data_IF_067245108534
#
_entry.id   IF_067245108534
#
_cell.length_a   1.000
_cell.length_b   1.000
_cell.length_c   1.000
_cell.angle_alpha   90.00
_cell.angle_beta   90.00
_cell.angle_gamma   90.00
#
_symmetry.space_group_name_H-M   'P 1'
#
loop_
_entity.id
_entity.type
_entity.pdbx_description
1 polymer ?
#
# COMPACT_ATOMS: atom_id res chain seq x y z
N UNK A 1 13.55 -36.53 19.00
CA UNK A 1 12.27 -36.14 19.91
C UNK A 1 13.10 -35.16 20.72
N UNK A 2 12.22 -34.23 20.49
CA UNK A 2 10.66 -34.05 20.07
C UNK A 2 10.33 -32.53 19.04
N UNK A 3 9.56 -33.08 18.20
CA UNK A 3 8.93 -31.63 17.45
C UNK A 3 8.40 -30.75 18.12
N UNK A 4 8.46 -29.57 18.89
CA UNK A 4 7.37 -28.51 19.40
C UNK A 4 6.40 -28.45 18.20
N UNK A 5 5.26 -27.98 18.40
CA UNK A 5 4.61 -28.27 17.70
C UNK A 5 3.72 -26.05 17.25
N UNK A 6 4.27 -25.78 16.12
CA UNK A 6 4.09 -24.44 15.78
C UNK A 6 2.12 -23.91 15.76
N UNK A 7 1.36 -25.29 16.44
CA UNK A 7 0.22 -24.78 15.92
C UNK A 7 -0.36 -23.72 17.13
N UNK A 8 -0.10 -23.46 18.21
CA UNK A 8 -0.36 -22.41 19.12
C UNK A 8 0.20 -21.14 18.37
N UNK A 9 0.75 -20.03 17.49
CA UNK A 9 1.01 -19.47 16.72
C UNK A 9 -0.21 -19.38 15.74
N UNK A 10 -0.69 -20.15 15.08
CA UNK A 10 -1.69 -20.04 13.78
C UNK A 10 -2.89 -19.77 14.67
N UNK A 11 -3.51 -20.47 16.09
CA UNK A 11 -4.51 -20.73 17.04
C UNK A 11 -4.69 -19.02 16.84
N UNK A 12 -3.92 -18.11 17.54
CA UNK A 12 -3.67 -16.61 18.15
C UNK A 12 -4.16 -15.72 16.90
N UNK A 13 -3.81 -16.04 15.55
CA UNK A 13 -4.04 -15.20 14.46
C UNK A 13 -5.89 -14.83 13.97
N UNK A 14 -6.30 -16.23 13.79
CA UNK A 14 -7.80 -16.35 13.98
C UNK A 14 -8.42 -15.62 14.97
N UNK A 15 -8.04 -15.63 16.16
CA UNK A 15 -8.93 -14.64 17.01
C UNK A 15 -8.89 -13.48 17.47
N UNK A 16 -7.61 -13.25 16.55
CA UNK A 16 -7.31 -10.92 16.70
C UNK A 16 -8.51 -10.87 15.59
N UNK A 17 -8.86 -10.93 14.76
CA UNK A 17 -9.40 -10.68 13.73
C UNK A 17 -11.27 -9.56 13.64
N UNK A 18 -11.06 -10.04 15.71
CA UNK A 18 -12.52 -9.37 16.14
C UNK A 18 -12.44 -8.13 16.76
N UNK A 19 -10.91 -7.48 16.98
CA UNK A 19 -10.83 -6.61 18.35
C UNK A 19 -9.95 -5.31 17.93
N UNK A 20 -10.34 -4.94 16.41
CA UNK A 20 -9.83 -3.97 15.85
C UNK A 20 -10.58 -2.71 16.42
N UNK A 21 -10.81 -2.26 17.75
CA UNK A 21 -11.58 -1.14 18.24
C UNK A 21 -11.19 0.37 18.40
N UNK A 22 -11.57 0.65 17.60
CA UNK A 22 -11.17 2.66 18.07
C UNK A 22 -9.82 3.05 18.74
N UNK A 23 -8.60 3.78 17.53
CA UNK A 23 -8.41 5.10 18.88
C UNK A 23 -8.62 6.25 17.62
N UNK A 24 -9.61 7.07 17.56
CA UNK A 24 -9.66 8.22 17.53
C UNK A 24 -9.69 9.39 18.34
N UNK A 25 -8.44 10.48 18.93
CA UNK A 25 -8.13 10.87 19.21
C UNK A 25 -9.02 11.93 19.27
N UNK A 26 -10.43 12.15 19.60
CA UNK A 26 -10.95 13.49 19.31
C UNK A 26 -11.05 14.60 20.47
N UNK A 27 -9.92 15.62 19.59
CA UNK A 27 -9.94 16.56 21.02
C UNK A 27 -10.92 17.69 20.86
N UNK A 28 -12.04 17.74 21.66
CA UNK A 28 -13.09 18.99 22.20
C UNK A 28 -13.19 19.23 24.08
N UNK A 29 -12.39 20.75 23.92
CA UNK A 29 -12.33 21.33 25.61
C UNK A 29 -13.66 21.73 25.65
N UNK A 30 -14.23 21.01 26.42
CA UNK A 30 -15.63 21.09 26.89
C UNK A 30 -15.13 21.65 28.47
N UNK A 31 -14.86 23.52 28.20
CA UNK A 31 -14.85 23.99 29.38
C UNK A 31 -15.89 24.42 30.53
N UNK A 32 -16.56 23.71 31.17
CA UNK A 32 -17.40 23.68 32.02
C UNK A 32 -17.65 25.18 32.99
N UNK A 33 -18.25 26.43 32.55
CA UNK A 33 -18.04 27.22 33.48
C UNK A 33 -18.58 27.41 34.74
N UNK A 34 -18.10 28.09 35.80
CA UNK A 34 -18.95 28.26 37.40
C UNK A 34 -18.44 29.75 37.32
N UNK A 35 -18.92 30.25 37.82
CA UNK A 35 -19.60 31.73 38.81
C UNK A 35 -19.00 32.08 39.88
N UNK A 36 -18.53 33.47 39.61
CA UNK A 36 -18.73 34.58 40.43
C UNK A 36 -18.19 36.09 40.46
N UNK A 37 -19.09 36.69 40.94
CA UNK A 37 -19.46 38.24 41.08
C UNK A 37 -18.03 39.03 40.98
N UNK A 38 -18.01 39.96 40.31
CA UNK A 38 -17.61 41.08 40.14
C UNK A 38 -18.18 42.54 39.67
N UNK A 39 -18.93 43.10 40.55
CA UNK A 39 -19.33 44.80 40.11
C UNK A 39 -18.47 45.74 39.94
N UNK A 40 -19.06 46.93 38.77
CA UNK A 40 -19.12 47.84 38.63
C UNK A 40 -19.30 48.91 37.74
N UNK A 41 -20.24 49.48 37.27
CA UNK A 41 -20.38 50.69 35.96
C UNK A 41 -19.66 50.74 34.60
N UNK A 42 -20.30 51.96 33.66
CA UNK A 42 -21.34 52.45 33.09
C UNK A 42 -21.82 53.08 32.14
N UNK A 43 -22.11 54.03 31.98
CA UNK A 43 -21.96 54.95 30.75
C UNK A 43 -22.87 54.38 29.07
N UNK A 44 -23.52 54.55 28.78
CA UNK A 44 -24.68 55.55 28.09
C UNK A 44 -23.49 55.53 26.44
N UNK A 45 -24.63 55.67 25.14
CA UNK A 45 -25.94 56.35 25.08
C UNK A 45 -26.59 56.29 23.63
N UNK A 46 -28.05 56.11 23.65
CA UNK A 46 -28.71 56.84 22.56
C UNK A 46 -28.80 55.60 21.07
N UNK A 47 -29.50 55.80 20.23
CA UNK A 47 -30.78 56.11 20.16
C UNK A 47 -31.11 55.68 18.16
N UNK A 48 -32.61 55.12 18.00
CA UNK A 48 -33.64 55.84 18.47
C UNK A 48 -34.61 54.90 17.64
N UNK A 49 -36.17 54.71 18.03
CA UNK A 49 -37.50 54.28 17.45
C UNK A 49 -37.38 53.64 15.52
N UNK A 50 -38.65 52.89 15.24
CA UNK A 50 -39.87 52.65 16.03
C UNK A 50 -40.35 51.49 15.46
N UNK A 51 -40.97 50.41 15.72
CA UNK A 51 -42.44 50.43 15.63
C UNK A 51 -42.97 50.59 14.13
N UNK A 52 -44.22 49.95 13.68
CA UNK A 52 -45.06 48.85 14.25
C UNK A 52 -44.88 47.22 13.79
N UNK A 53 -45.30 45.87 14.31
CA UNK A 53 -46.97 45.97 14.41
C UNK A 53 -47.72 45.66 12.81
N UNK A 54 -48.55 44.09 12.80
CA UNK A 54 -49.01 43.24 13.26
C UNK A 54 -49.95 42.14 12.26
N UNK A 55 -49.81 41.17 12.92
CA UNK A 55 -51.22 40.20 12.43
C UNK A 55 -51.84 40.52 11.08
N UNK A 56 -52.49 39.71 10.35
CA UNK A 56 -52.36 37.74 10.94
C UNK A 56 -53.45 36.73 9.97
N UNK A 57 -52.96 35.48 9.73
CA UNK A 57 -53.97 34.69 9.28
C UNK A 57 -54.72 34.52 8.63
N UNK A 58 -55.71 33.42 8.25
CA UNK A 58 -56.33 32.61 6.74
C UNK A 58 -56.33 32.12 5.91
N UNK A 59 -55.75 31.30 5.79
CA UNK A 59 -56.93 29.90 4.91
C UNK A 59 -56.93 30.45 3.87
N UNK A 60 -57.48 29.17 3.21
CA UNK A 60 -57.22 27.56 2.78
C UNK A 60 -57.49 27.19 1.55
N UNK A 61 -57.23 25.77 1.56
CA UNK A 61 -57.77 24.85 0.34
C UNK A 61 -56.86 24.78 -1.30
N UNK A 62 -56.67 23.85 -1.73
CA UNK A 62 -56.95 22.26 -1.70
C UNK A 62 -56.79 21.92 -3.62
N UNK A 63 -55.88 20.70 -3.50
CA UNK A 63 -55.57 19.95 -4.81
C UNK A 63 -55.16 20.74 -6.57
N UNK A 64 -54.16 20.17 -6.58
CA UNK A 64 -54.39 18.98 -7.77
C UNK A 64 -53.21 17.92 -8.05
N UNK A 65 -53.50 16.34 -8.37
CA UNK A 65 -52.37 15.64 -9.10
C UNK A 65 -51.72 16.12 -10.41
N UNK A 66 -50.51 15.50 -10.04
CA UNK A 66 -50.32 14.55 -10.86
C UNK A 66 -48.53 14.27 -11.24
N UNK A 67 -48.74 12.97 -11.44
CA UNK A 67 -47.15 11.91 -11.90
C UNK A 67 -46.14 12.26 -11.40
N UNK A 68 -45.39 11.32 -12.01
CA UNK A 68 -43.88 10.67 -11.65
C UNK A 68 -42.95 10.76 -12.49
N UNK A 69 -41.78 10.64 -11.47
CA UNK A 69 -40.34 9.79 -12.03
C UNK A 69 -39.15 9.22 -11.23
N UNK A 70 -38.56 8.00 -11.54
CA UNK A 70 -37.69 7.76 -10.90
C UNK A 70 -36.27 8.98 -10.49
N UNK A 71 -35.46 8.86 -10.05
CA UNK A 71 -33.86 8.99 -9.71
C UNK A 71 -32.98 8.70 -9.02
N UNK A 72 -32.71 7.93 -10.02
CA UNK A 72 -30.85 7.21 -9.97
C UNK A 72 -29.85 7.90 -10.35
N UNK A 73 -29.18 8.99 -9.59
CA UNK A 73 -28.07 10.04 -9.83
C UNK A 73 -26.71 9.53 -9.70
N UNK A 74 -25.95 9.36 -11.02
CA UNK A 74 -25.01 8.89 -11.28
C UNK A 74 -24.01 10.18 -11.25
N UNK A 75 -23.06 10.52 -10.20
CA UNK A 75 -22.33 11.67 -10.34
C UNK A 75 -20.99 11.49 -10.90
N UNK A 76 -20.32 11.72 -11.99
CA UNK A 76 -18.71 11.63 -12.39
C UNK A 76 -18.49 13.24 -12.14
N UNK A 77 -17.49 13.59 -11.29
CA UNK A 77 -17.02 15.01 -10.81
C UNK A 77 -15.71 15.15 -11.86
N UNK A 78 -16.07 16.17 -12.55
CA UNK A 78 -14.84 16.85 -13.58
C UNK A 78 -14.36 17.97 -12.75
N UNK A 79 -13.30 18.29 -12.38
CA UNK A 79 -12.02 19.09 -12.04
C UNK A 79 -12.55 20.14 -12.93
N UNK A 80 -12.08 21.59 -12.46
CA UNK A 80 -12.18 22.79 -13.54
C UNK A 80 -11.02 23.26 -13.27
N UNK A 81 -10.60 23.58 -14.85
CA UNK A 81 -8.91 24.14 -14.89
C UNK A 81 -8.80 25.99 -15.34
N UNK A 82 -8.15 27.37 -14.90
CA UNK A 82 -8.35 27.84 -15.18
C UNK A 82 -6.37 28.62 -15.58
N UNK A 83 -6.24 29.50 -16.10
CA UNK A 83 -6.86 29.60 -17.19
C UNK A 83 -6.10 31.12 -17.55
N UNK A 84 -5.00 31.42 -19.02
CA UNK A 84 -4.48 32.11 -19.41
C UNK A 84 -3.44 31.94 -20.71
N UNK A 85 -4.04 32.06 -21.85
CA UNK A 85 -4.73 32.80 -22.68
C UNK A 85 -3.42 34.17 -22.99
N UNK A 86 -2.98 34.61 -24.73
CA UNK A 86 -4.04 34.49 -25.78
C UNK A 86 -3.37 34.62 -26.74
N UNK A 87 -4.22 33.96 -27.93
CA UNK A 87 -4.46 34.60 -29.42
C UNK A 87 -2.95 34.82 -30.72
N UNK A 88 -3.49 34.41 -31.37
CA UNK A 88 -4.20 34.10 -32.33
C UNK A 88 -3.95 34.17 -33.48
N UNK A 89 -4.64 33.61 -35.13
CA UNK A 89 -4.49 33.33 -36.28
C UNK A 89 -3.29 32.76 -36.84
N UNK A 90 -3.73 31.73 -37.72
CA UNK A 90 -4.32 31.53 -38.59
C UNK A 90 -4.23 32.21 -40.26
N UNK A 91 -4.55 31.25 -41.13
CA UNK A 91 -5.92 30.22 -41.41
C UNK A 91 -5.07 29.65 -42.94
N UNK A 92 -5.51 28.31 -43.08
CA UNK A 92 -5.42 27.19 -43.73
C UNK A 92 -4.71 27.10 -45.25
N UNK A 93 -5.13 26.46 -46.11
CA UNK A 93 -6.13 25.08 -46.05
C UNK A 93 -5.76 24.17 -47.31
N UNK A 94 -5.81 22.91 -46.70
CA UNK A 94 -6.57 21.61 -47.55
C UNK A 94 -5.69 20.95 -48.69
N UNK A 95 -6.22 19.68 -48.98
CA UNK A 95 -6.75 18.48 -49.86
C UNK A 95 -5.14 18.29 -50.11
N UNK A 96 -5.00 16.98 -50.40
CA UNK A 96 -4.78 15.42 -50.65
C UNK A 96 -4.23 15.18 -52.35
N UNK A 97 -3.80 14.88 -52.44
CA UNK A 97 -3.73 13.35 -53.24
C UNK A 97 -2.91 12.11 -53.61
N UNK A 98 -3.34 11.19 -54.28
CA UNK A 98 -2.36 9.92 -53.77
C UNK A 98 -1.80 9.14 -55.58
N UNK A 99 -0.71 8.28 -54.95
CA UNK A 99 -0.49 7.05 -56.09
C UNK A 99 0.81 7.78 -56.58
N UNK A 100 1.99 6.54 -56.29
CA UNK A 100 2.22 4.99 -57.41
C UNK A 100 3.29 5.70 -58.23
N UNK A 101 4.61 5.42 -58.24
CA UNK A 101 5.28 4.24 -59.12
C UNK A 101 6.63 4.44 -59.02
N UNK A 102 7.55 3.30 -57.89
CA UNK A 102 7.55 2.28 -58.67
C UNK A 102 8.71 2.05 -59.63
N UNK A 103 9.75 1.03 -59.49
CA UNK A 103 10.71 0.57 -60.25
C UNK A 103 12.02 0.99 -59.88
N UNK A 104 13.30 0.68 -60.75
CA UNK A 104 13.34 -0.74 -60.26
C UNK A 104 15.29 -0.75 -60.36
N UNK A 105 15.96 -1.60 -59.64
CA UNK A 105 16.88 -2.02 -59.78
C UNK A 105 18.52 -1.12 -59.73
N UNK A 106 19.64 -1.53 -59.93
CA UNK A 106 20.02 -3.04 -59.65
C UNK A 106 21.85 -2.83 -58.52
N UNK A 107 21.81 -4.21 -58.90
CA UNK A 107 23.30 -4.95 -57.59
C UNK A 107 24.58 -4.34 -57.82
N UNK A 108 25.76 -4.65 -57.21
CA UNK A 108 26.19 -6.05 -56.81
C UNK A 108 27.43 -5.69 -55.97
N UNK A 109 27.70 -6.89 -55.40
CA UNK A 109 28.79 -7.70 -54.76
C UNK A 109 29.92 -6.91 -54.13
N UNK A 110 30.69 -7.32 -53.23
CA UNK A 110 30.82 -8.20 -51.91
C UNK A 110 31.96 -7.79 -51.18
N UNK A 111 32.71 -8.69 -50.33
CA UNK A 111 32.58 -10.52 -50.28
C UNK A 111 33.59 -10.83 -48.91
N UNK A 112 33.21 -12.12 -48.41
CA UNK A 112 33.83 -12.83 -47.39
C UNK A 112 34.99 -12.35 -46.22
N UNK A 113 35.02 -12.25 -45.66
CA UNK A 113 36.05 -13.70 -44.80
C UNK A 113 35.33 -14.48 -43.62
N UNK A 114 35.85 -15.71 -43.12
CA UNK A 114 35.48 -16.51 -42.30
C UNK A 114 36.96 -16.48 -41.36
N UNK A 115 36.74 -16.60 -40.22
CA UNK A 115 36.72 -18.25 -39.32
C UNK A 115 36.49 -18.51 -38.37
N UNK A 116 36.81 -19.92 -38.22
CA UNK A 116 36.22 -20.75 -37.50
C UNK A 116 36.53 -21.42 -36.37
N UNK A 117 36.10 -21.44 -34.81
CA UNK A 117 36.81 -22.58 -33.93
C UNK A 117 35.23 -22.86 -32.85
N UNK A 118 35.23 -24.01 -32.67
CA UNK A 118 34.75 -24.40 -31.52
C UNK A 118 34.94 -24.26 -30.29
N UNK A 119 33.96 -24.11 -29.09
CA UNK A 119 33.91 -24.81 -27.85
C UNK A 119 32.84 -25.19 -27.20
N UNK A 120 32.86 -26.32 -26.57
CA UNK A 120 31.50 -26.73 -26.43
C UNK A 120 31.35 -26.96 -25.09
N UNK A 121 29.83 -26.67 -23.71
CA UNK A 121 30.24 -27.28 -22.88
C UNK A 121 29.77 -25.65 -21.80
N UNK A 122 28.99 -25.35 -21.71
CA UNK A 122 28.73 -25.09 -20.22
C UNK A 122 27.11 -24.48 -20.09
N UNK A 123 26.33 -25.79 -19.97
CA UNK A 123 25.09 -25.23 -19.72
C UNK A 123 24.35 -24.81 -18.42
N UNK A 124 24.30 -23.32 -18.37
CA UNK A 124 23.25 -23.32 -17.31
C UNK A 124 21.46 -22.41 -17.81
N UNK A 125 20.95 -22.73 -17.03
CA UNK A 125 19.27 -23.31 -17.59
C UNK A 125 19.27 -24.63 -17.34
N UNK A 126 17.81 -25.10 -16.74
CA UNK A 126 17.50 -26.06 -15.97
C UNK A 126 17.76 -26.11 -14.57
N UNK A 127 16.79 -25.25 -13.76
CA UNK A 127 17.14 -25.19 -12.33
C UNK A 127 15.80 -25.38 -11.38
N UNK A 128 14.94 -24.22 -12.26
CA UNK A 128 13.57 -23.44 -12.13
C UNK A 128 12.60 -24.86 -12.76
N UNK A 129 12.82 -26.25 -12.58
CA UNK A 129 11.56 -26.71 -14.09
C UNK A 129 11.01 -27.62 -12.98
N UNK A 130 11.28 -27.99 -11.53
CA UNK A 130 11.15 -28.96 -10.75
C UNK A 130 10.29 -28.00 -8.75
N UNK A 131 10.10 -26.45 -9.17
CA UNK A 131 10.01 -26.31 -7.83
C UNK A 131 8.45 -25.70 -7.83
N UNK A 132 8.05 -25.94 -6.49
CA UNK A 132 6.70 -25.46 -6.24
C UNK A 132 6.25 -23.86 -6.23
N UNK A 133 6.21 -23.08 -6.73
CA UNK A 133 5.79 -21.99 -6.73
C UNK A 133 5.24 -21.70 -5.48
N UNK A 134 3.56 -21.93 -5.05
CA UNK A 134 3.26 -22.05 -3.72
C UNK A 134 3.65 -22.54 -2.44
N UNK A 135 4.81 -23.24 -2.32
CA UNK A 135 5.20 -23.68 -1.42
C UNK A 135 6.70 -22.45 -1.38
N UNK A 136 7.09 -21.51 -1.98
CA UNK A 136 8.04 -20.61 -2.07
C UNK A 136 7.34 -19.02 -1.53
N UNK A 137 6.36 -18.58 -1.87
CA UNK A 137 5.03 -17.80 -1.62
C UNK A 137 5.00 -17.67 -0.20
N UNK A 138 4.51 -16.77 0.39
CA UNK A 138 3.96 -16.63 1.84
C UNK A 138 2.31 -17.47 1.60
N UNK A 139 2.14 -17.46 2.68
CA UNK A 139 0.45 -18.57 2.05
C UNK A 139 -0.51 -17.63 2.12
N UNK A 140 -0.31 -16.40 2.75
CA UNK A 140 -1.39 -14.91 2.81
C UNK A 140 -0.95 -13.83 1.79
N UNK A 141 -1.98 -13.71 1.44
CA UNK A 141 -2.24 -12.76 0.59
C UNK A 141 -3.44 -11.29 1.12
N UNK A 142 -3.27 -10.46 0.54
CA UNK A 142 -4.09 -9.67 0.92
C UNK A 142 -4.08 -8.33 -0.44
N UNK A 143 -5.60 -7.76 -0.27
CA UNK A 143 -6.07 -6.49 -1.75
C UNK A 143 -6.67 -5.44 -0.41
N UNK A 144 -6.38 -4.90 -0.87
CA UNK A 144 -6.86 -2.85 -0.27
C UNK A 144 -6.41 -1.96 -0.86
N UNK A 145 -6.86 -0.65 -0.82
CA UNK A 145 -6.36 0.58 -1.46
C UNK A 145 -5.69 0.94 0.40
N UNK A 146 -5.64 0.18 0.85
CA UNK A 146 -5.11 1.19 2.51
C UNK A 146 -6.12 2.08 3.22
N UNK A 147 -7.06 2.77 2.43
CA UNK A 147 -7.94 3.51 2.98
C UNK A 147 -8.82 3.17 2.82
N UNK A 148 -9.85 3.10 3.60
CA UNK A 148 -11.36 2.39 4.11
C UNK A 148 -11.35 1.53 5.30
N UNK A 149 -12.12 0.80 5.04
CA UNK A 149 -12.67 -0.83 6.54
C UNK A 149 -12.83 -2.01 5.94
N UNK A 150 -11.96 -1.59 4.65
CA UNK A 150 -12.48 -2.97 3.36
C UNK A 150 -10.97 -3.76 2.88
N UNK A 151 -11.07 -5.22 2.89
CA UNK A 151 -9.89 -5.58 1.75
C UNK A 151 -10.56 -6.76 1.83
N UNK A 152 -9.33 -7.65 0.62
CA UNK A 152 -10.27 -9.20 0.02
C UNK A 152 -8.75 -10.12 0.81
N UNK A 153 -8.98 -10.42 1.56
CA UNK A 153 -8.09 -11.54 2.24
C UNK A 153 -7.64 -12.80 1.28
N UNK A 154 -6.82 -13.67 1.42
CA UNK A 154 -6.39 -15.30 0.82
C UNK A 154 -5.55 -15.76 1.31
N UNK A 155 -5.85 -17.18 1.46
CA UNK A 155 -4.81 -17.75 2.51
C UNK A 155 -4.71 -18.93 1.29
N UNK A 156 -3.66 -19.31 0.46
CA UNK A 156 -3.33 -20.13 -0.40
C UNK A 156 -2.02 -21.44 -0.03
N UNK A 157 -2.53 -22.61 0.04
CA UNK A 157 -1.94 -23.86 0.50
C UNK A 157 -0.99 -24.43 -0.87
N UNK A 158 0.19 -24.39 -0.27
CA UNK A 158 1.46 -25.49 -1.43
C UNK A 158 0.60 -25.95 -2.50
N UNK A 159 -0.62 -26.85 -2.64
CA UNK A 159 -0.91 -27.29 -3.93
C UNK A 159 -1.73 -26.40 -5.28
N UNK A 160 -2.21 -25.14 -4.47
CA UNK A 160 -2.90 -24.21 -5.13
C UNK A 160 -4.34 -24.40 -4.85
N UNK A 161 -4.66 -24.73 -3.49
CA UNK A 161 -5.78 -24.11 -3.37
C UNK A 161 -6.27 -23.09 -2.30
N UNK A 162 -7.14 -22.32 -1.65
CA UNK A 162 -6.90 -21.01 -1.48
C UNK A 162 -8.25 -21.20 -0.48
N UNK A 163 -8.17 -20.74 0.56
CA UNK A 163 -9.75 -19.91 1.06
C UNK A 163 -9.12 -18.40 0.96
N UNK A 164 -10.79 -17.94 0.78
CA UNK A 164 -10.55 -16.23 0.94
C UNK A 164 -11.44 -15.42 0.94
N UNK A 165 -11.99 -13.92 1.67
CA UNK A 165 -12.79 -13.52 2.21
C UNK A 165 -12.66 -11.95 1.94
N UNK A 166 -13.54 -11.38 1.25
CA UNK A 166 -14.16 -10.27 0.82
C UNK A 166 -14.66 -9.52 2.13
N UNK A 167 -14.37 -8.23 2.48
CA UNK A 167 -14.97 -7.64 3.75
C UNK A 167 -14.88 -5.83 3.36
N UNK A 168 -16.04 -4.91 3.37
CA UNK A 168 -16.09 -3.59 3.51
C UNK A 168 -17.09 -3.49 4.47
N UNK A 169 -16.67 -2.25 5.65
CA UNK A 169 -17.25 -2.36 6.92
C UNK A 169 -17.67 -0.76 6.88
N UNK A 170 -18.77 -0.37 6.29
CA UNK A 170 -19.25 1.05 6.51
C UNK A 170 -19.42 0.86 7.92
N UNK A 171 -19.23 0.88 8.86
CA UNK A 171 -19.72 1.40 10.15
C UNK A 171 -20.69 2.58 10.14
N UNK A 172 -20.62 3.41 9.78
CA UNK A 172 -21.35 4.81 9.56
C UNK A 172 -22.64 4.40 8.90
N UNK A 173 -22.55 3.60 7.82
CA UNK A 173 -24.30 3.19 7.94
C UNK A 173 -25.23 2.26 8.59
N UNK A 174 -26.11 3.08 9.54
CA UNK A 174 -26.50 2.71 10.50
C UNK A 174 -28.26 2.77 10.64
N UNK A 175 -28.76 2.24 11.12
CA UNK A 175 -30.59 2.38 11.35
C UNK A 175 -31.22 1.38 12.32
N UNK A 176 -32.40 1.09 12.35
CA UNK A 176 -33.16 0.21 12.86
C UNK A 176 -33.32 -0.99 12.29
N UNK A 177 -32.62 -1.94 13.89
CA UNK A 177 -32.70 -2.99 14.09
C UNK A 177 -30.56 -3.05 13.73
N UNK A 178 -29.53 -1.70 13.19
CA UNK A 178 -28.27 -2.04 12.89
C UNK A 178 -27.52 -1.08 13.58
N UNK A 179 -27.43 -0.74 14.64
CA UNK A 179 -26.98 0.37 15.42
C UNK A 179 -25.34 0.24 15.40
N UNK A 180 -24.85 -1.22 14.96
CA UNK A 180 -23.18 -1.06 14.93
C UNK A 180 -23.05 -1.28 13.63
N UNK A 181 -23.76 -0.72 11.90
CA UNK A 181 -23.31 -0.46 11.20
C UNK A 181 -23.60 -1.41 10.04
N UNK A 182 -22.84 -1.05 8.96
CA UNK A 182 -23.17 -1.97 8.17
C UNK A 182 -21.69 -2.74 7.42
N UNK A 183 -21.77 -4.26 7.25
CA UNK A 183 -20.76 -4.78 6.10
C UNK A 183 -20.67 -5.79 5.08
N UNK A 184 -20.03 -5.69 4.29
CA UNK A 184 -20.35 -5.98 2.80
C UNK A 184 -19.41 -7.61 3.12
N UNK A 185 -19.86 -8.09 2.52
CA UNK A 185 -19.50 -9.67 2.90
C UNK A 185 -19.17 -10.86 2.02
N UNK A 186 -18.16 -11.55 1.61
CA UNK A 186 -17.98 -12.59 0.69
C UNK A 186 -16.87 -13.21 1.00
N UNK A 187 -17.31 -14.90 1.17
CA UNK A 187 -16.28 -15.93 1.52
C UNK A 187 -16.84 -17.05 0.68
N UNK A 188 -15.25 -16.96 0.49
CA UNK A 188 -14.92 -18.03 -0.96
C UNK A 188 -14.06 -19.03 -0.64
N UNK A 189 -13.89 -19.80 -1.59
CA UNK A 189 -12.67 -20.93 -2.06
C UNK A 189 -12.60 -21.15 -3.39
N UNK A 190 -11.47 -21.45 -3.49
CA UNK A 190 -11.02 -21.65 -4.94
C UNK A 190 -9.79 -22.77 -4.93
N UNK A 191 -9.34 -22.72 -6.70
CA UNK A 191 -8.23 -22.98 -7.14
C UNK A 191 -7.44 -22.98 -8.32
N UNK A 192 -6.05 -22.59 -8.29
CA UNK A 192 -5.34 -21.88 -9.32
C UNK A 192 -4.65 -23.21 -9.19
N UNK A 193 -4.12 -23.39 -10.83
CA UNK A 193 -3.61 -24.41 -11.55
C UNK A 193 -1.96 -24.37 -11.05
N UNK A 194 -1.17 -25.60 -11.33
CA UNK A 194 0.49 -25.19 -11.39
C UNK A 194 0.97 -23.47 -12.51
N UNK A 195 1.56 -22.81 -11.17
CA UNK A 195 2.49 -21.67 -12.20
C UNK A 195 3.29 -22.35 -13.24
N UNK A 196 2.79 -21.60 -14.59
CA UNK A 196 3.99 -21.85 -15.55
C UNK A 196 5.08 -20.52 -15.72
N UNK A 197 6.28 -20.67 -16.09
CA UNK A 197 7.35 -19.81 -15.71
C UNK A 197 7.02 -18.82 -17.06
N UNK A 198 7.31 -17.59 -17.52
CA UNK A 198 7.47 -16.47 -18.79
C UNK A 198 8.95 -17.07 -19.00
N UNK A 199 8.85 -15.55 -20.05
CA UNK A 199 10.50 -15.61 -20.79
C UNK A 199 11.45 -14.60 -19.82
N UNK A 200 10.91 -13.77 -18.34
CA UNK A 200 11.32 -13.56 -17.28
C UNK A 200 11.31 -14.69 -16.16
N UNK A 201 12.39 -14.43 -15.34
CA UNK A 201 12.89 -15.69 -14.63
C UNK A 201 12.04 -15.04 -12.70
N UNK A 202 11.51 -14.16 -12.77
CA UNK A 202 10.53 -13.52 -11.52
C UNK A 202 9.41 -13.41 -11.89
N UNK A 203 9.17 -13.88 -12.50
CA UNK A 203 7.28 -13.55 -13.58
C UNK A 203 6.96 -15.03 -13.68
N UNK A 204 5.54 -15.27 -13.22
CA UNK A 204 5.10 -16.71 -13.50
C UNK A 204 3.10 -16.29 -14.15
N UNK A 205 2.47 -17.21 -14.37
CA UNK A 205 1.07 -17.10 -15.04
C UNK A 205 0.61 -18.02 -14.67
N UNK A 206 -0.73 -18.27 -13.99
CA UNK A 206 -1.82 -19.08 -13.63
C UNK A 206 -3.03 -19.18 -13.87
N UNK A 207 -3.93 -20.01 -13.69
CA UNK A 207 -5.14 -20.11 -14.18
C UNK A 207 -6.16 -20.02 -13.17
N UNK A 208 -7.33 -19.48 -12.99
CA UNK A 208 -8.20 -19.95 -11.96
C UNK A 208 -9.08 -21.29 -12.82
N UNK A 209 -8.58 -22.37 -12.02
CA UNK A 209 -9.75 -23.68 -12.45
C UNK A 209 -10.65 -23.91 -11.58
N UNK A 210 -11.03 -22.98 -10.46
CA UNK A 210 -12.42 -22.99 -9.43
C UNK A 210 -12.64 -22.17 -8.76
N UNK A 211 -13.62 -21.34 -8.35
CA UNK A 211 -14.03 -20.54 -7.34
C UNK A 211 -15.12 -20.97 -6.92
N UNK A 212 -15.35 -21.12 -5.41
CA UNK A 212 -17.05 -21.60 -4.92
C UNK A 212 -17.26 -20.42 -4.03
N UNK A 213 -18.12 -19.90 -4.18
CA UNK A 213 -18.87 -19.32 -3.00
C UNK A 213 -19.43 -19.45 -1.83
N UNK A 214 -19.09 -19.39 -0.42
CA UNK A 214 -19.85 -20.56 0.57
C UNK A 214 -20.89 -19.89 0.41
N UNK A 215 -21.23 -18.62 0.50
CA UNK A 215 -23.13 -18.52 0.61
C UNK A 215 -23.61 -17.96 -0.32
N UNK A 216 -23.40 -18.45 -2.04
CA UNK A 216 -24.05 -18.03 -2.97
C UNK A 216 -25.62 -17.98 -3.22
N UNK A 217 -26.00 -18.86 -2.60
CA UNK A 217 -27.45 -18.40 -2.21
C UNK A 217 -28.00 -16.91 -1.64
N UNK A 218 -26.99 -15.97 -1.05
CA UNK A 218 -27.41 -15.42 -0.45
C UNK A 218 -26.87 -14.03 -0.87
N UNK A 219 -26.28 -14.35 -2.08
CA UNK A 219 -25.65 -12.81 -3.03
C UNK A 219 -26.89 -12.04 -2.89
N UNK A 220 -26.45 -10.45 -3.23
CA UNK A 220 -27.61 -9.32 -3.23
C UNK A 220 -28.40 -9.56 -2.53
N UNK A 221 -28.42 -9.82 -1.20
CA UNK A 221 -29.25 -9.94 -0.04
C UNK A 221 -28.43 -9.27 1.10
N UNK A 222 -29.68 -9.24 2.14
CA UNK A 222 -29.25 -8.56 3.20
C UNK A 222 -29.88 -9.08 4.59
N UNK A 223 -28.92 -9.15 5.68
CA UNK A 223 -29.49 -9.93 6.78
C UNK A 223 -28.92 -9.01 8.27
N UNK A 224 -29.28 -9.06 9.17
CA UNK A 224 -29.16 -8.30 10.24
C UNK A 224 -28.99 -9.55 11.56
N UNK A 225 -28.14 -9.27 11.86
CA UNK A 225 -27.60 -10.38 13.15
C UNK A 225 -26.49 -9.24 14.42
N UNK A 226 -27.07 -9.68 15.33
CA UNK A 226 -25.93 -8.82 16.37
C UNK A 226 -25.69 -7.32 16.10
N UNK A 227 -27.16 -6.92 15.75
CA UNK A 227 -27.06 -5.37 15.66
C UNK A 227 -25.95 -4.92 14.44
N UNK A 228 -25.83 -5.74 13.47
CA UNK A 228 -24.99 -4.92 12.47
C UNK A 228 -26.10 -5.93 11.27
N UNK A 229 -26.14 -4.85 10.05
CA UNK A 229 -26.35 -5.22 8.82
C UNK A 229 -25.19 -5.80 7.78
N UNK A 230 -25.61 -7.07 7.72
CA UNK A 230 -24.57 -7.68 6.54
C UNK A 230 -24.95 -7.75 5.22
N UNK A 231 -24.24 -7.08 3.95
CA UNK A 231 -24.85 -7.48 2.60
C UNK A 231 -23.79 -8.21 2.16
N UNK A 232 -24.51 -9.58 1.33
CA UNK A 232 -23.70 -10.22 0.94
C UNK A 232 -23.33 -9.86 -1.24
N UNK A 233 -22.25 -10.28 -1.22
CA UNK A 233 -21.91 -9.64 -2.75
C UNK A 233 -20.69 -10.36 -3.44
N UNK A 234 -20.41 -10.40 -4.35
CA UNK A 234 -19.12 -10.81 -5.64
C UNK A 234 -18.31 -10.61 -4.36
N UNK A 235 -17.32 -11.70 -4.61
CA UNK A 235 -15.96 -11.13 -4.16
C UNK A 235 -15.22 -10.25 -5.34
N UNK A 236 -14.77 -8.84 -4.37
CA UNK A 236 -13.65 -7.87 -4.95
C UNK A 236 -12.55 -8.65 -4.91
N UNK A 237 -11.79 -8.34 -6.40
CA UNK A 237 -10.33 -8.60 -6.70
C UNK A 237 -10.57 -9.92 -7.14
N UNK A 238 -11.63 -10.44 -7.90
CA UNK A 238 -11.78 -11.97 -8.45
C UNK A 238 -13.07 -11.43 -9.91
N UNK A 239 -13.21 -10.39 -10.05
CA UNK A 239 -13.68 -9.56 -11.37
C UNK A 239 -12.88 -9.81 -12.43
N UNK A 240 -13.77 -10.71 -13.48
CA UNK A 240 -13.29 -11.50 -14.56
C UNK A 240 -12.02 -12.10 -15.07
N UNK A 241 -12.05 -12.99 -13.47
CA UNK A 241 -10.94 -14.01 -13.08
C UNK A 241 -10.92 -14.97 -13.88
N UNK A 242 -9.82 -14.80 -14.88
CA UNK A 242 -9.47 -16.49 -15.40
C UNK A 242 -7.71 -16.80 -15.65
N UNK A 243 -6.85 -15.72 -15.12
CA UNK A 243 -5.34 -16.10 -15.57
C UNK A 243 -4.96 -14.56 -14.42
N UNK A 244 -4.07 -15.36 -13.73
CA UNK A 244 -3.15 -14.31 -12.57
C UNK A 244 -1.94 -14.44 -13.19
N UNK A 245 -1.12 -13.41 -13.10
CA UNK A 245 0.23 -13.19 -13.23
C UNK A 245 0.79 -13.05 -11.11
N UNK A 246 2.07 -14.36 -11.11
CA UNK A 246 2.94 -13.84 -9.71
C UNK A 246 4.19 -13.38 -10.43
N UNK A 247 4.43 -12.48 -9.26
CA UNK A 247 5.53 -11.86 -9.21
C UNK A 247 6.64 -11.93 -7.91
N UNK A 248 7.66 -11.82 -8.09
CA UNK A 248 9.23 -12.53 -7.02
C UNK A 248 9.40 -11.84 -6.85
N UNK A 249 10.12 -11.99 -5.24
CA UNK A 249 10.97 -10.67 -5.29
C UNK A 249 11.89 -10.79 -6.04
N UNK A 250 12.92 -9.21 -6.41
CA UNK A 250 13.50 -8.84 -7.44
C UNK A 250 12.63 -9.07 -9.45
N UNK A 251 11.22 -8.85 -9.16
CA UNK A 251 10.61 -8.46 -10.50
C UNK A 251 10.64 -6.98 -10.67
N UNK A 252 11.30 -6.83 -11.87
CA UNK A 252 11.17 -5.04 -12.33
C UNK A 252 9.54 -4.73 -12.05
N UNK A 253 9.68 -3.78 -11.24
CA UNK A 253 8.34 -2.87 -11.34
C UNK A 253 8.04 -2.47 -12.57
N UNK A 254 9.29 -2.03 -13.87
CA UNK A 254 8.68 -2.04 -15.13
C UNK A 254 8.32 -2.99 -16.08
N UNK A 255 8.14 -4.25 -15.51
CA UNK A 255 6.90 -5.36 -16.27
C UNK A 255 5.89 -5.25 -15.74
N UNK A 256 5.58 -4.62 -14.90
CA UNK A 256 3.80 -4.33 -14.07
C UNK A 256 3.13 -3.90 -14.68
N UNK A 257 2.02 -4.00 -15.30
CA UNK A 257 1.32 -3.06 -15.69
C UNK A 257 0.60 -1.72 -14.64
N UNK A 258 0.42 -0.72 -15.09
CA UNK A 258 0.32 0.49 -15.06
C UNK A 258 -1.10 0.58 -13.34
N UNK A 259 -2.13 -0.55 -13.60
CA UNK A 259 -2.84 -0.92 -13.14
C UNK A 259 -2.73 -2.04 -11.98
N UNK A 260 -1.66 -2.95 -11.92
CA UNK A 260 -0.92 -3.69 -10.90
C UNK A 260 -0.31 -2.98 -10.04
N UNK A 261 0.22 -1.62 -10.90
CA UNK A 261 1.26 -1.07 -9.82
C UNK A 261 0.63 0.06 -8.86
N UNK A 262 -1.30 0.62 -9.45
CA UNK A 262 -1.31 0.90 -8.49
C UNK A 262 -1.74 0.55 -7.18
N UNK A 263 -2.04 -1.08 -6.65
CA UNK A 263 -2.53 -2.28 -5.92
C UNK A 263 -1.22 -2.84 -5.39
N UNK A 264 0.02 -2.21 -5.82
CA UNK A 264 1.12 -2.61 -5.05
C UNK A 264 1.69 -2.06 -4.21
N UNK A 265 1.57 -2.07 -2.61
CA UNK A 265 1.48 -1.32 -1.21
C UNK A 265 3.60 -0.77 -1.13
N UNK A 266 4.00 -0.68 -1.99
CA UNK A 266 5.42 -0.86 -1.86
C UNK A 266 5.92 0.78 -2.65
N UNK A 267 6.84 1.58 -1.44
CA UNK A 267 7.11 2.86 -2.18
C UNK A 267 8.49 2.61 -3.58
N UNK A 268 7.26 2.66 -5.02
CA UNK A 268 7.73 2.83 -6.16
C UNK A 268 8.42 4.01 -6.48
N UNK A 269 8.64 5.37 -5.77
CA UNK A 269 9.21 5.99 -6.53
C UNK A 269 10.92 6.05 -6.15
N UNK A 270 10.92 4.76 -4.85
CA UNK A 270 12.46 4.83 -4.70
C UNK A 270 13.42 3.37 -4.98
N UNK A 271 12.23 2.50 -5.61
CA UNK A 271 13.29 0.94 -6.02
C UNK A 271 12.62 0.70 -7.36
N UNK A 272 13.30 -0.16 -8.12
CA UNK A 272 13.22 -0.42 -9.59
C UNK A 272 12.26 -1.70 -9.57
N UNK A 273 11.97 -2.97 -8.66
CA UNK A 273 11.98 -4.39 -8.23
C UNK A 273 11.31 -4.02 -7.00
N UNK A 274 10.63 -5.44 -6.81
CA UNK A 274 9.97 -6.36 -5.59
C UNK A 274 10.97 -6.35 -4.57
N UNK A 275 11.05 -5.54 -3.63
CA UNK A 275 12.19 -5.98 -2.46
C UNK A 275 11.91 -7.35 -1.94
N UNK A 276 12.96 -8.09 -1.06
CA UNK A 276 12.99 -9.31 -0.61
C UNK A 276 11.68 -9.74 -0.07
N UNK A 277 11.58 -11.09 -0.20
CA UNK A 277 10.32 -11.73 0.36
C UNK A 277 8.91 -10.76 0.13
N UNK A 278 8.53 -10.07 -0.73
CA UNK A 278 7.82 -9.39 -1.30
C UNK A 278 6.89 -10.01 -2.66
N UNK A 279 5.83 -10.22 -2.33
CA UNK A 279 5.08 -11.39 -3.97
C UNK A 279 3.73 -10.60 -4.19
N UNK A 280 3.67 -10.66 -5.20
CA UNK A 280 2.05 -10.01 -5.45
C UNK A 280 1.84 -11.03 -6.71
N UNK A 281 0.18 -11.09 -6.56
CA UNK A 281 -0.63 -11.89 -7.40
C UNK A 281 -1.65 -10.96 -7.92
N UNK A 282 -1.12 -10.91 -9.22
CA UNK A 282 -2.35 -9.81 -9.79
C UNK A 282 -3.54 -10.59 -10.95
N UNK A 283 -4.91 -9.97 -10.62
CA UNK A 283 -5.54 -11.18 -11.42
C UNK A 283 -5.79 -9.52 -12.55
N UNK A 284 -5.35 -10.53 -13.62
CA UNK A 284 -5.41 -10.07 -15.10
C UNK A 284 -6.77 -9.44 -16.06
N UNK A 285 -7.80 -10.30 -15.71
CA UNK A 285 -9.05 -9.73 -16.04
C UNK A 285 -9.63 -8.41 -15.14
N UNK A 286 -9.81 -8.33 -13.74
CA UNK A 286 -10.44 -7.08 -13.21
C UNK A 286 -8.92 -6.08 -12.88
N UNK A 287 -8.01 -6.33 -12.91
CA UNK A 287 -6.83 -5.45 -13.13
C UNK A 287 -6.41 -5.09 -11.10
N UNK A 288 -6.62 -6.30 -10.53
CA UNK A 288 -6.84 -6.01 -9.13
C UNK A 288 -5.44 -6.65 -8.26
N UNK A 289 -4.36 -6.03 -7.74
CA UNK A 289 -3.10 -6.34 -7.08
C UNK A 289 -3.13 -7.06 -5.39
N UNK A 290 -2.87 -8.51 -5.37
CA UNK A 290 -3.00 -8.85 -4.20
C UNK A 290 -1.44 -9.22 -3.71
N UNK A 291 -1.16 -8.47 -2.16
CA UNK A 291 0.31 -7.94 -2.14
C UNK A 291 0.36 -9.51 -0.95
N UNK A 292 1.56 -10.24 -1.19
CA UNK A 292 2.10 -11.18 0.28
C UNK A 292 3.04 -10.95 0.60
N UNK A 293 3.63 -10.93 1.44
CA UNK A 293 4.88 -10.58 2.45
C UNK A 293 5.03 -12.18 3.50
N UNK A 294 6.50 -12.57 3.29
CA UNK A 294 6.62 -13.79 4.67
C UNK A 294 6.41 -13.17 6.07
N UNK A 295 6.29 -14.21 6.70
CA UNK A 295 5.49 -14.18 8.70
C UNK A 295 7.09 -13.85 8.92
N UNK A 296 8.18 -13.81 8.44
CA UNK A 296 9.58 -14.09 8.69
C UNK A 296 10.13 -12.97 8.37
N UNK A 297 9.98 -12.36 7.06
CA UNK A 297 10.29 -11.31 6.59
C UNK A 297 10.93 -10.22 6.96
N UNK A 298 12.16 -9.54 7.03
CA UNK A 298 12.92 -8.65 7.10
C UNK A 298 12.17 -6.64 7.25
N UNK A 299 11.13 -6.79 6.52
CA UNK A 299 9.87 -5.46 6.69
C UNK A 299 8.69 -5.81 7.74
N UNK A 300 9.17 -6.79 8.56
CA UNK A 300 7.93 -6.76 9.96
C UNK A 300 8.43 -6.95 10.74
N UNK A 301 10.22 -6.48 10.97
CA UNK A 301 11.08 -6.85 12.35
C UNK A 301 11.41 -5.17 12.46
N UNK A 302 11.67 -4.78 14.00
CA UNK A 302 12.33 -3.95 13.77
C UNK A 302 13.75 -4.05 14.88
N UNK A 303 14.82 -3.53 14.92
CA UNK A 303 15.90 -3.52 15.42
C UNK A 303 16.79 -2.97 16.04
N UNK A 304 17.35 -2.50 17.18
CA UNK A 304 17.80 -1.71 17.77
C UNK A 304 19.45 -1.90 18.65
N UNK A 305 20.07 -0.66 18.68
CA UNK A 305 21.27 -1.00 19.35
C UNK A 305 20.91 0.25 20.31
N UNK A 306 21.20 -0.41 21.61
CA UNK A 306 21.53 0.39 22.90
C UNK A 306 22.55 1.13 23.68
N UNK A 307 22.84 2.49 23.97
CA UNK A 307 24.02 2.62 24.71
C UNK A 307 23.83 3.28 25.67
N UNK A 308 23.94 3.28 26.97
CA UNK A 308 23.27 3.60 28.49
C UNK A 308 21.78 3.90 28.29
N UNK A 309 21.60 4.85 28.25
CA UNK A 309 20.49 5.57 28.24
C UNK A 309 19.84 5.79 26.95
N UNK A 310 20.79 6.40 25.78
CA UNK A 310 19.98 6.80 24.33
C UNK A 310 20.19 5.35 23.52
N UNK A 311 19.66 5.39 22.38
CA UNK A 311 19.41 4.81 21.36
C UNK A 311 19.36 4.74 19.70
N UNK A 312 19.41 3.90 19.02
CA UNK A 312 19.21 3.55 17.41
C UNK A 312 17.89 2.42 17.06
N UNK A 313 16.98 3.04 16.71
CA UNK A 313 16.36 2.12 16.05
C UNK A 313 16.48 2.37 14.78
N UNK A 314 16.05 1.06 14.09
CA UNK A 314 16.18 0.49 12.81
C UNK A 314 14.82 0.12 12.51
N UNK A 315 14.55 0.55 11.70
CA UNK A 315 13.11 0.19 10.98
C UNK A 315 12.81 -0.30 9.44
N UNK A 316 13.19 -1.28 8.74
CA UNK A 316 13.10 -1.65 7.34
C UNK A 316 11.49 -1.55 7.43
N UNK A 317 11.56 -1.26 6.23
CA UNK A 317 9.64 -0.98 5.78
C UNK A 317 9.55 -0.93 3.74
N UNK A 318 8.52 -1.45 3.48
CA UNK A 318 8.72 -1.84 2.11
C UNK A 318 7.91 -0.72 1.21
N UNK A 319 6.63 -0.23 2.24
CA UNK A 319 5.69 0.89 2.24
C UNK A 319 6.03 2.36 2.84
N UNK A 320 6.43 2.11 3.83
CA UNK A 320 6.90 3.88 4.23
C UNK A 320 8.05 4.39 4.12
N UNK A 321 8.78 3.03 3.82
CA UNK A 321 10.34 3.34 3.62
C UNK A 321 11.15 2.86 4.78
N UNK A 322 12.47 2.84 4.73
CA UNK A 322 12.99 2.25 5.66
C UNK A 322 13.48 3.46 6.34
N UNK A 323 13.88 3.58 7.93
CA UNK A 323 14.50 4.59 8.69
C UNK A 323 15.24 3.92 9.74
N UNK A 324 16.42 5.06 10.06
CA UNK A 324 17.44 4.88 11.10
C UNK A 324 16.61 6.47 11.72
N UNK A 325 16.32 6.16 13.44
CA UNK A 325 16.04 6.85 14.27
C UNK A 325 16.88 6.84 15.38
N UNK A 326 17.51 7.88 15.82
CA UNK A 326 18.58 8.02 17.05
C UNK A 326 18.03 9.33 17.99
N UNK A 327 17.76 8.40 19.47
CA UNK A 327 17.27 8.85 20.58
C UNK A 327 18.23 8.97 21.74
N UNK A 328 18.37 10.49 22.29
CA UNK A 328 18.88 10.35 23.42
C UNK A 328 19.11 10.00 24.73
N UNK A 329 17.62 9.05 24.71
CA UNK A 329 16.49 8.67 25.80
C UNK A 329 15.18 8.49 25.33
N UNK A 330 14.44 7.80 26.24
CA UNK A 330 12.84 7.19 26.14
C UNK A 330 12.48 8.47 26.06
N UNK A 331 13.23 9.89 27.05
CA UNK A 331 11.40 11.13 26.92
C UNK A 331 11.92 12.13 25.67
N UNK A 332 12.73 11.81 24.76
CA UNK A 332 13.33 13.12 23.56
C UNK A 332 12.80 12.72 22.00
N UNK A 333 12.55 13.79 21.80
CA UNK A 333 12.12 13.12 20.04
C UNK A 333 13.51 12.41 19.80
N UNK A 334 13.72 12.46 18.36
CA UNK A 334 14.73 11.46 17.14
C UNK A 334 15.77 13.19 17.33
N UNK A 335 17.14 13.17 17.65
CA UNK A 335 18.30 13.57 17.39
C UNK A 335 18.56 13.93 16.01
N UNK A 336 18.41 12.98 15.20
CA UNK A 336 18.84 12.19 14.07
C UNK A 336 17.49 11.52 13.38
N UNK A 337 16.98 11.68 12.36
CA UNK A 337 16.47 10.69 11.60
C UNK A 337 16.81 11.02 9.86
N UNK A 338 16.94 9.39 9.62
CA UNK A 338 17.50 9.48 8.13
C UNK A 338 16.27 8.32 7.31
N UNK A 339 16.23 8.32 6.07
CA UNK A 339 15.26 8.25 5.37
C UNK A 339 16.46 6.86 3.83
N UNK A 340 15.74 5.67 4.24
CA UNK A 340 16.70 5.06 3.70
C UNK A 340 16.26 3.89 2.51
N UNK A 341 17.03 4.11 1.40
CA UNK A 341 16.18 3.53 0.27
C UNK A 341 16.92 2.33 -0.01
N UNK A 342 16.43 1.28 1.05
CA UNK A 342 17.17 -0.30 0.62
C UNK A 342 16.32 -1.17 0.40
N UNK A 343 16.89 -2.11 -0.65
CA UNK A 343 16.15 -3.42 -1.18
C UNK A 343 15.90 -4.77 -0.40
N UNK A 344 16.10 -4.61 0.68
CA UNK A 344 16.64 -5.82 1.89
C UNK A 344 17.62 -6.54 1.63
N UNK A 345 18.48 -6.36 0.98
CA UNK A 345 19.73 -7.41 0.67
C UNK A 345 21.15 -6.80 0.54
N UNK A 346 20.91 -5.89 -0.43
CA UNK A 346 22.24 -4.85 -0.33
C UNK A 346 23.42 -4.48 0.91
N UNK A 347 24.07 -4.81 0.39
CA UNK A 347 25.54 -4.52 1.46
C UNK A 347 26.44 -3.72 1.45
N UNK A 348 25.90 -2.95 0.20
CA UNK A 348 26.90 -1.72 -0.36
C UNK A 348 26.26 -0.36 0.71
N UNK A 349 27.49 0.80 0.01
CA UNK A 349 26.94 1.73 0.57
C UNK A 349 26.39 3.34 -0.42
N UNK A 350 25.16 3.18 0.29
CA UNK A 350 24.06 3.60 -0.34
C UNK A 350 23.93 5.72 0.60
N UNK A 351 23.82 6.23 -0.21
CA UNK A 351 23.55 7.53 0.42
C UNK A 351 21.90 8.02 0.86
N UNK A 352 22.08 8.40 1.59
CA UNK A 352 20.66 8.61 2.33
C UNK A 352 20.50 10.32 3.24
N UNK A 353 19.02 10.51 3.61
CA UNK A 353 19.51 12.32 3.64
C UNK A 353 18.28 12.25 4.53
N UNK A 354 18.73 13.20 5.73
CA UNK A 354 17.68 13.50 7.20
C UNK A 354 16.45 13.52 6.64
N UNK A 355 15.67 12.84 7.33
CA UNK A 355 14.33 12.87 7.48
C UNK A 355 13.44 14.25 7.81
N UNK A 356 12.34 14.40 7.62
CA UNK A 356 11.59 15.78 8.19
C UNK A 356 12.39 17.29 8.29
N UNK A 357 13.22 17.64 7.36
CA UNK A 357 14.04 19.08 7.52
C UNK A 357 13.97 19.20 5.76
N UNK A 358 14.12 20.91 6.04
CA UNK A 358 14.40 21.62 4.78
C UNK A 358 15.47 21.70 3.73
N UNK A 359 16.31 21.12 4.21
CA UNK A 359 17.78 21.36 3.85
C UNK A 359 18.43 19.88 4.30
N UNK A 360 18.56 19.03 4.00
CA UNK A 360 19.00 17.78 4.36
C UNK A 360 20.32 17.80 4.41
N UNK A 361 21.24 16.93 5.44
CA UNK A 361 22.30 16.79 4.72
C UNK A 361 22.03 15.42 4.79
N UNK A 362 23.46 15.00 3.95
CA UNK A 362 23.82 13.40 3.47
C UNK A 362 24.89 12.85 4.25
N UNK A 363 24.24 11.51 4.15
CA UNK A 363 24.48 10.44 4.89
C UNK A 363 25.27 9.08 4.34
N UNK A 364 26.39 8.66 4.23
CA UNK A 364 26.81 7.15 3.92
C UNK A 364 26.28 6.10 5.02
N UNK A 365 25.48 5.37 4.42
CA UNK A 365 25.01 4.17 5.51
C UNK A 365 25.13 2.75 4.61
N UNK A 366 25.76 1.86 5.69
CA UNK A 366 26.01 0.87 4.96
C UNK A 366 25.42 -0.46 6.13
N UNK A 367 24.62 -1.42 5.58
CA UNK A 367 24.21 -2.23 6.33
C UNK A 367 24.21 -3.46 5.93
N UNK A 368 24.95 -4.60 6.75
CA UNK A 368 25.67 -5.11 6.45
C UNK A 368 24.59 -6.71 7.74
N UNK A 369 24.01 -8.29 6.89
CA UNK A 369 23.74 -9.06 7.91
C UNK A 369 24.44 -9.78 7.90
N UNK A 370 24.67 -9.82 9.47
CA UNK A 370 25.66 -10.62 10.35
C UNK A 370 25.06 -12.48 10.70
N UNK A 371 24.19 -12.31 10.75
CA UNK A 371 22.93 -13.48 11.07
C UNK A 371 21.20 -13.09 10.77
N UNK A 372 20.70 -14.03 11.08
CA UNK A 372 19.07 -13.66 11.35
C UNK A 372 18.35 -12.63 12.13
N UNK A 373 19.49 -12.37 13.13
CA UNK A 373 18.84 -11.64 14.59
C UNK A 373 19.34 -10.04 14.72
N UNK A 374 20.58 -10.33 13.72
CA UNK A 374 21.63 -8.96 13.96
C UNK A 374 22.02 -8.49 12.69
N UNK A 375 22.30 -7.17 12.56
CA UNK A 375 22.84 -6.32 11.77
C UNK A 375 24.09 -5.89 12.18
N UNK A 376 24.87 -5.59 11.49
CA UNK A 376 26.00 -4.50 11.41
C UNK A 376 26.04 -3.15 10.62
N UNK A 377 25.88 -2.03 11.11
CA UNK A 377 25.57 -0.59 10.52
C UNK A 377 26.07 0.30 11.01
N UNK A 378 26.81 1.24 9.96
CA UNK A 378 28.07 1.98 9.34
C UNK A 378 27.16 3.39 9.17
N UNK A 379 26.58 3.85 9.88
CA UNK A 379 26.48 5.51 9.43
C UNK A 379 27.67 6.52 9.45
N UNK A 380 27.80 7.21 8.47
CA UNK A 380 29.11 8.57 7.93
C UNK A 380 28.63 9.80 7.40
N UNK A 381 29.33 10.98 7.84
CA UNK A 381 28.52 12.12 7.85
C UNK A 381 29.48 12.56 6.06
N UNK A 382 28.60 12.64 5.45
CA UNK A 382 29.21 13.05 3.78
C UNK A 382 29.54 14.84 3.78
N UNK A 383 28.70 15.58 4.82
CA UNK A 383 29.17 17.19 4.85
C UNK A 383 30.30 17.27 5.31
N UNK A 384 31.14 18.91 5.71
CA UNK A 384 31.97 19.52 5.90
C UNK A 384 31.54 19.69 7.89
N UNK A 385 30.04 19.62 8.08
CA UNK A 385 29.13 19.50 9.46
C UNK A 385 29.03 18.54 9.67
N UNK A 386 30.32 17.34 10.37
CA UNK A 386 30.53 16.33 10.80
C UNK A 386 29.03 16.37 11.86
N UNK A 387 28.41 15.11 11.61
CA UNK A 387 26.97 14.81 13.24
C UNK A 387 27.95 14.38 14.43
N UNK A 388 27.68 15.07 15.39
CA UNK A 388 28.23 14.23 16.66
C UNK A 388 27.62 12.63 17.21
N UNK A 389 27.81 12.06 16.98
CA UNK A 389 27.55 10.57 17.26
C UNK A 389 27.73 10.14 18.61
N UNK A 390 28.56 10.83 19.37
CA UNK A 390 29.37 10.49 20.65
C UNK A 390 28.23 10.11 21.86
N UNK A 391 27.17 10.94 21.87
CA UNK A 391 25.82 10.39 22.64
C UNK A 391 25.67 8.79 22.96
N UNK A 392 25.99 7.88 21.05
CA UNK A 392 25.67 6.73 20.80
C UNK A 392 26.69 6.00 20.80
N UNK A 393 27.92 6.71 21.40
CA UNK A 393 29.50 6.05 21.65
C UNK A 393 30.10 6.32 20.35
N UNK A 394 29.71 6.87 19.19
CA UNK A 394 30.54 7.37 18.20
C UNK A 394 31.85 7.55 18.83
N UNK A 395 32.69 7.31 18.53
CA UNK A 395 34.61 7.00 18.86
C UNK A 395 35.69 7.37 17.83
N UNK A 396 34.57 7.79 15.99
CA UNK A 396 35.44 9.10 15.16
C UNK A 396 34.80 9.85 14.64
N UNK A 397 34.96 11.15 14.93
CA UNK A 397 33.96 11.85 13.94
C UNK A 397 33.29 12.23 13.15
N UNK A 398 31.89 12.50 12.90
CA UNK A 398 31.12 12.26 11.17
C UNK A 398 30.48 11.19 11.98
N UNK A 399 30.97 10.09 12.43
CA UNK A 399 30.61 8.73 12.09
C UNK A 399 30.19 7.65 13.43
N UNK A 400 29.62 6.94 13.00
CA UNK A 400 28.38 5.57 14.01
C UNK A 400 28.83 4.10 13.31
N UNK A 401 28.81 3.51 14.04
CA UNK A 401 29.27 2.10 13.51
C UNK A 401 28.85 0.90 14.62
N UNK A 402 28.03 0.06 14.77
CA UNK A 402 27.35 -0.73 15.97
C UNK A 402 26.75 -1.74 15.19
N UNK A 403 26.13 -2.81 16.17
CA UNK A 403 25.66 -4.20 16.01
C UNK A 403 24.17 -3.84 16.72
N UNK A 404 23.20 -3.91 15.86
CA UNK A 404 22.02 -3.76 16.24
C UNK A 404 21.20 -5.33 16.26
N UNK A 405 19.98 -5.24 16.98
CA UNK A 405 19.80 -6.95 17.63
C UNK A 405 18.02 -6.63 16.95
N UNK A 406 17.67 -7.68 16.48
CA UNK A 406 16.20 -7.78 16.64
C UNK A 406 15.34 -7.44 17.66
N UNK A 407 14.24 -6.71 18.13
CA UNK A 407 13.37 -6.49 18.73
C UNK A 407 12.48 -7.75 19.08
N UNK A 408 12.48 -8.47 19.99
CA UNK A 408 11.59 -9.61 20.27
C UNK A 408 9.45 -8.89 20.60
N UNK A 409 8.76 -9.44 19.62
CA UNK A 409 7.53 -8.85 19.93
C UNK A 409 7.08 -9.60 20.67
N UNK A 410 6.48 -8.90 21.95
CA UNK A 410 5.18 -9.81 22.92
C UNK A 410 3.90 -10.01 22.67
#
# INVERSE_FOLDING_TARGET
MEKRSNHTRLSKKILSLILCTLLITGCTDISLGDKNDGNSQDVDTSSEKQSQDTESVTDADEHNESETDDSKSSLTSTSLVASSTDNEDGTGKADKNSKDSKDNKDSKDSKDSKDNKDSKDSKVGSAAEDENIFAIMPDYFYFSSGAGGWGTDIIISEDGSFEGSYHDSDMGDTGEGYQYGTVYVCNFTGKFDVPQPTDDEYIYTTKLLDLTLTDADKIGTTVIEDETRYIYTDPYGFEDADEFMIYLPGASLSAMTEECRSWVDVRMESIERLPVDYYVLYNVGGAEAFNGIKDDSIWTQDFQYQYGDAYVNFSPAYYMGSYFSFFVDNDSPASLSLSIPWDGESEETIECEENWTSDPETYNVTIKKKDDETYIITVEGISDKEFDFSPWGGTEPGKFSAEFVLIESD
#
